data_IF_695558795266
#
_entry.id   IF_695558795266
#
_cell.length_a   1.000
_cell.length_b   1.000
_cell.length_c   1.000
_cell.angle_alpha   90.00
_cell.angle_beta   90.00
_cell.angle_gamma   90.00
#
_symmetry.space_group_name_H-M   'P 1'
#
loop_
_entity.id
_entity.type
_entity.pdbx_description
1 polymer ?
#
# COMPACT_ATOMS: atom_id res chain seq x y z
N UNK A 1 -28.93 -14.75 -3.36
CA UNK A 1 -28.49 -15.50 -3.90
C UNK A 1 -27.20 -16.04 -3.73
N UNK A 2 -26.51 -17.36 -2.93
CA UNK A 2 -24.87 -17.57 -3.53
C UNK A 2 -24.72 -17.95 -4.79
N UNK A 3 -24.10 -17.50 -5.56
CA UNK A 3 -23.16 -17.82 -6.59
C UNK A 3 -22.61 -18.93 -6.57
N UNK A 4 -23.19 -20.18 -7.07
CA UNK A 4 -22.43 -21.52 -7.15
C UNK A 4 -21.17 -20.90 -8.07
N UNK A 5 -20.08 -21.04 -7.62
CA UNK A 5 -19.04 -20.95 -8.44
C UNK A 5 -18.61 -22.06 -9.33
N UNK A 6 -18.28 -22.52 -10.42
CA UNK A 6 -17.86 -23.36 -11.55
C UNK A 6 -16.32 -23.94 -11.12
N UNK A 7 -16.06 -25.03 -10.40
CA UNK A 7 -14.86 -25.23 -10.43
C UNK A 7 -14.14 -26.13 -11.25
N UNK A 8 -15.20 -26.06 -12.31
CA UNK A 8 -14.24 -26.68 -13.61
C UNK A 8 -13.50 -25.62 -14.36
N UNK A 9 -13.32 -24.36 -14.17
CA UNK A 9 -13.02 -23.43 -14.99
C UNK A 9 -11.34 -23.37 -13.96
N UNK A 10 -10.36 -22.46 -15.08
CA UNK A 10 -9.03 -22.06 -14.39
C UNK A 10 -9.61 -21.60 -13.33
N UNK A 11 -8.26 -22.17 -12.19
CA UNK A 11 -8.71 -21.62 -10.60
C UNK A 11 -8.40 -20.11 -10.85
N UNK A 12 -7.65 -19.26 -11.46
CA UNK A 12 -7.98 -18.23 -11.68
C UNK A 12 -9.13 -17.19 -11.49
N UNK A 13 -10.16 -18.28 -12.77
CA UNK A 13 -11.17 -17.53 -12.70
C UNK A 13 -12.37 -17.66 -11.21
N UNK A 14 -11.85 -19.04 -10.99
CA UNK A 14 -12.68 -19.51 -9.88
C UNK A 14 -12.72 -18.27 -8.26
N UNK A 15 -11.17 -17.89 -8.27
CA UNK A 15 -11.14 -17.51 -7.71
C UNK A 15 -11.83 -16.18 -7.56
N UNK A 16 -11.31 -15.00 -8.66
CA UNK A 16 -11.84 -13.98 -9.21
C UNK A 16 -13.47 -13.89 -8.54
N UNK A 17 -13.88 -15.26 -8.95
CA UNK A 17 -15.73 -14.64 -9.32
C UNK A 17 -15.97 -15.44 -7.78
N UNK A 18 -14.96 -16.18 -7.12
CA UNK A 18 -15.99 -16.25 -5.63
C UNK A 18 -15.52 -15.70 -4.38
N UNK A 19 -14.22 -14.46 -4.77
CA UNK A 19 -13.91 -13.69 -3.91
C UNK A 19 -14.41 -12.64 -4.20
N UNK A 20 -15.11 -12.02 -5.42
CA UNK A 20 -15.38 -10.22 -5.77
C UNK A 20 -16.23 -9.99 -4.76
N UNK A 21 -17.35 -10.33 -3.90
CA UNK A 21 -18.10 -9.72 -2.92
C UNK A 21 -17.44 -8.99 -1.65
N UNK A 22 -16.27 -10.37 -1.34
CA UNK A 22 -15.64 -10.43 -0.20
C UNK A 22 -14.53 -9.43 -0.31
N UNK A 23 -13.98 -8.94 -1.63
CA UNK A 23 -13.02 -7.51 -1.87
C UNK A 23 -13.91 -6.43 -1.83
N UNK A 24 -14.72 -6.36 -2.72
CA UNK A 24 -15.75 -5.17 -2.48
C UNK A 24 -16.13 -4.91 -1.19
N UNK A 25 -16.61 -5.54 -0.13
CA UNK A 25 -16.78 -5.45 1.57
C UNK A 25 -15.35 -5.35 1.85
N UNK A 26 -14.23 -5.46 1.41
CA UNK A 26 -13.20 -5.03 2.40
C UNK A 26 -12.61 -3.27 1.99
N UNK A 27 -12.20 -3.29 0.69
CA UNK A 27 -12.59 -1.63 0.26
C UNK A 27 -12.92 -0.63 0.40
N UNK A 28 -14.48 -0.92 0.87
CA UNK A 28 -15.42 -0.11 1.04
C UNK A 28 -15.12 -0.10 3.30
N UNK A 29 -14.38 -0.67 3.50
CA UNK A 29 -13.78 -0.76 5.24
C UNK A 29 -13.46 0.76 5.43
N UNK A 30 -14.04 1.11 6.46
CA UNK A 30 -13.75 2.73 7.45
C UNK A 30 -12.18 2.73 7.30
N UNK A 31 -11.60 1.79 7.97
CA UNK A 31 -9.97 1.76 8.11
C UNK A 31 -9.12 2.13 6.37
N UNK A 32 -10.01 0.75 5.97
CA UNK A 32 -9.08 0.80 4.20
C UNK A 32 -9.62 2.14 3.42
N UNK A 33 -10.54 3.05 3.51
CA UNK A 33 -11.10 4.14 3.44
C UNK A 33 -9.92 5.55 3.88
N UNK A 34 -10.27 5.60 5.20
CA UNK A 34 -9.24 6.10 6.08
C UNK A 34 -7.43 6.54 5.47
N UNK A 35 -7.17 4.91 5.38
CA UNK A 35 -5.24 4.65 4.66
C UNK A 35 -6.00 5.67 3.16
N UNK A 36 -6.88 5.53 2.82
CA UNK A 36 -6.94 6.15 1.35
C UNK A 36 -6.57 7.66 1.32
N UNK A 37 -7.33 8.02 2.08
CA UNK A 37 -7.63 9.55 2.48
C UNK A 37 -6.35 10.13 3.22
N UNK A 38 -5.19 9.09 3.70
CA UNK A 38 -4.25 9.57 4.21
C UNK A 38 -4.75 10.30 5.40
N UNK A 39 -5.85 9.98 6.09
CA UNK A 39 -6.67 10.31 7.79
C UNK A 39 -5.93 9.21 8.89
N UNK A 40 -4.92 8.89 8.03
CA UNK A 40 -4.68 7.60 9.10
C UNK A 40 -3.18 8.14 9.74
N UNK A 41 -2.75 8.28 10.56
CA UNK A 41 -1.69 8.75 11.76
C UNK A 41 -0.76 7.94 10.77
N UNK A 42 0.74 8.73 10.99
CA UNK A 42 1.69 7.84 10.77
C UNK A 42 2.19 6.57 11.82
N UNK A 43 2.39 6.83 12.83
CA UNK A 43 2.35 5.90 13.78
C UNK A 43 1.30 4.42 13.73
N UNK A 44 -0.16 4.88 13.06
CA UNK A 44 -0.92 4.01 13.08
C UNK A 44 -0.99 3.33 11.74
N UNK A 45 -0.22 4.01 10.84
CA UNK A 45 0.28 3.41 9.57
C UNK A 45 1.63 2.49 9.63
N UNK A 46 2.61 2.46 10.80
CA UNK A 46 3.52 2.07 10.90
C UNK A 46 2.96 0.43 11.44
N UNK A 47 1.82 1.13 12.43
CA UNK A 47 1.29 -0.35 13.26
C UNK A 47 0.82 -1.26 12.39
N UNK A 48 0.10 -0.69 11.31
CA UNK A 48 -0.06 -1.73 10.47
C UNK A 48 0.36 -2.39 9.23
N UNK A 49 1.48 -1.70 8.90
CA UNK A 49 2.55 -2.31 8.68
C UNK A 49 3.57 -3.18 9.34
N UNK A 50 3.61 -3.11 10.67
CA UNK A 50 4.34 -4.10 11.60
C UNK A 50 3.29 -5.26 11.41
N UNK A 51 2.07 -5.10 11.55
CA UNK A 51 0.90 -6.16 11.59
C UNK A 51 0.81 -6.67 9.83
N UNK A 52 0.93 -6.33 8.86
CA UNK A 52 1.61 -6.57 7.30
C UNK A 52 3.14 -7.48 7.58
N UNK A 53 4.33 -6.82 7.82
CA UNK A 53 4.79 -8.17 7.97
C UNK A 53 5.04 -9.16 9.06
N UNK A 54 4.13 -9.30 9.72
CA UNK A 54 4.29 -10.97 10.47
C UNK A 54 2.95 -11.34 9.45
N UNK A 55 2.17 -11.11 8.85
CA UNK A 55 1.59 -11.83 7.84
C UNK A 55 2.42 -12.14 6.51
N UNK A 56 2.84 -11.84 5.88
CA UNK A 56 3.70 -11.70 4.46
C UNK A 56 5.10 -12.65 4.93
N UNK A 57 5.87 -12.21 6.24
CA UNK A 57 6.79 -13.19 6.70
C UNK A 57 6.51 -14.74 7.14
N UNK A 58 5.19 -14.54 7.61
CA UNK A 58 4.58 -16.02 7.86
C UNK A 58 4.33 -17.10 6.68
N UNK A 59 3.64 -16.44 5.50
CA UNK A 59 3.21 -17.22 4.57
C UNK A 59 4.06 -17.38 3.47
N UNK A 60 5.11 -15.77 3.55
CA UNK A 60 6.73 -16.50 2.95
C UNK A 60 7.83 -17.37 3.02
N UNK A 61 7.13 -17.57 4.15
CA UNK A 61 8.19 -18.47 5.24
C UNK A 61 7.58 -20.13 4.68
N UNK A 62 6.14 -20.18 4.31
CA UNK A 62 5.40 -21.10 4.14
C UNK A 62 5.50 -21.62 3.06
N UNK A 63 5.76 -20.28 2.00
CA UNK A 63 6.18 -20.88 0.39
C UNK A 63 7.36 -21.21 0.02
N UNK A 64 8.35 -20.58 0.74
CA UNK A 64 9.70 -21.09 0.55
C UNK A 64 9.88 -22.59 1.47
N UNK A 65 9.23 -22.68 2.48
CA UNK A 65 9.34 -24.43 3.09
C UNK A 65 8.45 -25.41 1.73
N UNK A 66 8.02 -25.36 1.40
CA UNK A 66 6.98 -25.73 0.49
C UNK A 66 7.37 -25.40 -1.59
N UNK A 67 8.24 -24.79 -1.96
CA UNK A 67 8.68 -24.51 -2.71
C UNK A 67 8.43 -25.10 -3.75
N UNK A 68 9.24 -26.70 -3.70
CA UNK A 68 8.72 -27.46 -4.31
C UNK A 68 7.33 -28.14 -4.92
N UNK A 69 6.43 -27.90 -4.12
CA UNK A 69 5.21 -28.69 -4.11
C UNK A 69 4.27 -28.33 -5.41
N UNK A 70 3.60 -29.24 -6.16
CA UNK A 70 3.01 -28.81 -7.17
C UNK A 70 2.23 -27.87 -7.40
N UNK A 71 1.41 -27.69 -6.12
CA UNK A 71 0.22 -26.53 -6.85
C UNK A 71 0.89 -25.12 -6.52
N UNK A 72 1.92 -25.01 -5.71
CA UNK A 72 3.12 -24.00 -5.46
C UNK A 72 3.79 -23.53 -6.47
N UNK A 73 4.78 -24.58 -6.60
CA UNK A 73 6.09 -24.09 -7.40
C UNK A 73 5.94 -23.08 -8.61
N UNK A 74 4.32 -23.33 -9.50
CA UNK A 74 4.28 -22.63 -10.66
C UNK A 74 4.81 -21.22 -9.92
N UNK A 75 4.11 -20.57 -8.78
CA UNK A 75 3.96 -19.63 -8.47
C UNK A 75 5.03 -18.59 -7.48
N UNK A 76 5.92 -19.55 -7.48
CA UNK A 76 7.06 -19.13 -6.38
C UNK A 76 7.75 -18.54 -6.80
N UNK A 77 8.16 -17.16 -6.57
CA UNK A 77 9.19 -16.38 -7.43
C UNK A 77 9.69 -15.07 -6.22
N UNK A 78 10.43 -15.72 -5.18
CA UNK A 78 10.55 -14.72 -3.60
C UNK A 78 11.67 -13.36 -4.61
N UNK A 79 11.75 -13.19 -5.57
CA UNK A 79 13.00 -11.81 -5.86
C UNK A 79 12.29 -10.94 -6.32
N UNK A 80 10.65 -11.27 -7.15
CA UNK A 80 9.88 -10.59 -7.47
C UNK A 80 8.92 -10.57 -6.40
N UNK A 81 8.59 -11.51 -5.91
CA UNK A 81 6.80 -11.11 -5.16
C UNK A 81 7.13 -10.96 -3.62
N UNK A 82 8.19 -11.23 -2.56
CA UNK A 82 8.20 -11.34 -1.64
C UNK A 82 8.33 -9.73 -1.14
N UNK A 83 7.71 -9.74 0.19
CA UNK A 83 7.12 -8.07 0.58
C UNK A 83 7.85 -8.19 1.55
N UNK A 84 7.84 -8.92 2.62
CA UNK A 84 8.48 -9.25 4.19
C UNK A 84 9.81 -8.28 4.53
N UNK A 85 10.76 -8.05 3.44
CA UNK A 85 12.37 -7.33 3.42
C UNK A 85 11.66 -5.85 3.38
N UNK A 86 10.93 -5.86 2.23
CA UNK A 86 10.28 -4.21 1.91
C UNK A 86 9.53 -4.07 2.85
N UNK A 87 8.37 -4.16 3.67
CA UNK A 87 7.72 -4.39 4.87
C UNK A 87 8.76 -3.47 5.92
N UNK A 88 10.35 -4.54 6.04
CA UNK A 88 10.86 -4.29 7.04
C UNK A 88 11.83 -2.79 7.09
N UNK A 89 12.03 -2.77 6.01
CA UNK A 89 12.78 -0.99 5.68
C UNK A 89 11.92 -0.35 5.66
N UNK A 90 10.82 -0.40 5.11
CA UNK A 90 9.69 0.96 4.92
C UNK A 90 9.40 0.97 6.49
N UNK A 91 9.69 -0.05 7.23
CA UNK A 91 8.97 0.38 9.06
C UNK A 91 10.07 0.94 9.24
N UNK A 92 11.05 0.90 9.22
CA UNK A 92 12.83 1.61 9.74
C UNK A 92 12.61 2.94 8.97
N UNK A 93 12.73 3.42 7.74
CA UNK A 93 12.40 4.30 7.29
C UNK A 93 11.56 5.27 8.19
N UNK A 94 10.28 4.72 8.24
CA UNK A 94 9.09 5.92 8.45
C UNK A 94 9.37 6.11 9.86
N UNK A 95 10.12 5.03 10.90
CA UNK A 95 10.45 5.28 12.14
C UNK A 95 11.98 6.26 12.37
N UNK A 96 12.34 6.69 11.17
CA UNK A 96 13.64 7.03 11.38
C UNK A 96 14.90 6.41 12.02
N UNK A 97 14.77 4.77 12.32
CA UNK A 97 15.87 3.92 13.22
C UNK A 97 16.05 2.81 11.91
N UNK A 98 17.72 2.47 12.70
CA UNK A 98 18.19 1.16 11.46
C UNK A 98 17.17 0.05 11.63
N UNK A 99 17.12 -0.58 10.49
CA UNK A 99 16.14 -2.01 10.04
C UNK A 99 16.14 -2.73 11.53
N UNK A 100 17.67 -2.80 12.25
CA UNK A 100 18.17 -4.22 13.28
C UNK A 100 17.30 -3.32 14.35
N UNK A 101 16.41 -2.16 14.38
CA UNK A 101 15.73 -2.12 15.73
C UNK A 101 14.64 -1.91 15.92
N UNK A 102 13.68 -1.88 14.38
CA UNK A 102 12.11 -1.76 14.31
C UNK A 102 11.40 -2.49 15.24
N UNK A 103 12.14 -3.76 15.57
CA UNK A 103 11.33 -4.70 16.53
C UNK A 103 11.04 -4.39 17.88
N UNK A 104 12.08 -3.64 18.34
CA UNK A 104 12.29 -3.21 19.64
C UNK A 104 11.80 -1.82 19.65
N UNK A 105 10.94 -1.28 18.68
CA UNK A 105 10.32 0.39 18.86
C UNK A 105 9.06 0.02 19.82
N UNK A 106 8.79 0.74 20.43
CA UNK A 106 7.83 0.86 21.63
C UNK A 106 6.13 0.16 20.44
N UNK A 107 6.35 0.66 19.37
CA UNK A 107 5.00 0.11 18.94
C UNK A 107 4.96 -1.09 18.80
N UNK A 108 6.52 -1.89 18.05
CA UNK A 108 6.03 -3.41 18.05
C UNK A 108 5.87 -3.87 19.41
N UNK A 109 7.06 -3.56 20.39
CA UNK A 109 6.76 -4.23 21.98
C UNK A 109 5.08 -4.50 21.90
N UNK A 110 4.31 -3.09 21.95
CA UNK A 110 3.64 -2.85 22.68
C UNK A 110 2.38 -3.73 21.80
N UNK A 111 2.76 -4.39 20.29
CA UNK A 111 2.01 -4.42 19.38
C UNK A 111 2.33 -6.67 19.94
N UNK A 112 3.28 -6.71 20.44
CA UNK A 112 3.54 -8.32 20.48
C UNK A 112 3.85 -8.19 22.13
N UNK A 113 3.50 -7.29 22.74
CA UNK A 113 2.65 -7.50 24.35
C UNK A 113 2.75 -9.10 24.99
N UNK A 114 3.06 -9.18 26.16
CA UNK A 114 3.32 -10.34 26.69
C UNK A 114 3.55 -11.19 25.73
N UNK A 115 4.36 -11.43 24.82
CA UNK A 115 4.55 -12.50 23.92
C UNK A 115 3.12 -12.77 22.95
N UNK A 116 2.29 -12.24 22.87
CA UNK A 116 1.33 -12.41 22.57
C UNK A 116 0.90 -11.27 21.11
N UNK A 117 0.57 -11.82 20.19
CA UNK A 117 0.05 -10.82 18.88
C UNK A 117 -1.96 -10.61 19.32
N UNK A 118 -2.34 -9.65 18.64
CA UNK A 118 -3.82 -9.35 18.83
C UNK A 118 -4.47 -10.14 18.18
N UNK A 119 -5.65 -10.74 18.79
CA UNK A 119 -6.37 -11.93 18.78
C UNK A 119 -6.25 -11.99 16.80
N UNK A 120 -6.34 -11.10 16.10
CA UNK A 120 -6.93 -11.17 14.56
C UNK A 120 -6.07 -11.56 14.12
N UNK A 121 -4.61 -10.79 14.70
CA UNK A 121 -3.32 -11.18 13.50
C UNK A 121 -3.17 -12.76 13.98
N UNK A 122 -3.19 -13.10 15.64
CA UNK A 122 -2.54 -14.39 15.90
C UNK A 122 -3.65 -15.37 15.46
N UNK A 123 -4.77 -15.25 14.71
CA UNK A 123 -5.77 -16.16 13.92
C UNK A 123 -5.28 -15.80 12.80
N UNK A 124 -4.85 -14.95 12.17
CA UNK A 124 -4.40 -14.96 10.65
C UNK A 124 -3.21 -15.79 10.63
N UNK A 125 -1.71 -15.33 11.18
CA UNK A 125 -0.85 -15.79 11.04
C UNK A 125 -0.82 -17.79 12.17
N UNK A 126 -1.28 -17.76 12.79
CA UNK A 126 -1.81 -19.06 13.41
C UNK A 126 -2.77 -19.91 12.28
N UNK A 127 -3.45 -19.76 11.28
CA UNK A 127 -4.12 -20.65 10.62
C UNK A 127 -3.15 -20.80 9.23
N UNK A 128 -2.03 -19.40 9.10
CA UNK A 128 -1.14 -19.79 7.87
C UNK A 128 -0.11 -20.58 8.44
N UNK A 129 0.17 -20.57 9.44
CA UNK A 129 1.22 -21.93 10.04
C UNK A 129 0.44 -22.90 10.18
N UNK A 130 -0.84 -23.42 10.43
CA UNK A 130 -1.38 -24.58 10.19
C UNK A 130 -1.68 -25.15 9.54
N UNK A 131 -1.39 -24.47 8.13
CA UNK A 131 -1.57 -24.96 7.00
C UNK A 131 -0.09 -25.10 6.48
N UNK A 132 0.72 -24.24 6.53
CA UNK A 132 2.48 -24.88 6.24
C UNK A 132 2.58 -26.03 7.58
N UNK A 133 2.12 -26.25 7.88
CA UNK A 133 2.61 -27.58 8.84
C UNK A 133 1.75 -28.79 8.63
N UNK A 134 0.56 -28.79 7.89
CA UNK A 134 -0.51 -29.65 7.43
C UNK A 134 0.55 -30.87 6.05
N UNK A 135 0.03 -32.11 5.99
CA UNK A 135 0.02 -33.05 4.91
C UNK A 135 -0.25 -32.30 3.65
N UNK A 136 -1.34 -31.47 3.58
CA UNK A 136 -1.24 -30.71 2.27
C UNK A 136 -1.22 -29.32 2.14
N UNK A 137 0.23 -28.37 1.86
CA UNK A 137 -0.01 -26.75 1.73
C UNK A 137 -0.39 -26.54 0.67
N UNK A 138 -1.36 -26.70 0.21
CA UNK A 138 -1.71 -26.42 -1.35
C UNK A 138 -2.87 -24.65 -1.03
N UNK A 139 -3.72 -25.07 0.34
CA UNK A 139 -4.16 -23.92 0.41
C UNK A 139 -3.54 -22.40 1.39
N UNK A 140 -2.09 -22.39 1.02
CA UNK A 140 -0.80 -21.60 0.76
C UNK A 140 -1.00 -20.70 0.08
N UNK A 141 -1.32 -21.15 -1.21
CA UNK A 141 -2.04 -20.32 -2.46
C UNK A 141 -2.89 -19.25 -2.27
N UNK A 142 -4.10 -19.72 -1.80
CA UNK A 142 -4.56 -18.72 -1.53
C UNK A 142 -4.69 -17.72 -0.75
N UNK A 143 -3.34 -16.64 0.32
CA UNK A 143 -2.39 -16.61 0.74
C UNK A 143 -1.90 -15.62 -0.14
N UNK A 144 -1.40 -16.43 -0.96
CA UNK A 144 -0.20 -15.31 -1.69
C UNK A 144 -1.09 -14.71 -2.70
N UNK A 145 -2.53 -15.36 -3.84
CA UNK A 145 -2.75 -14.66 -4.13
C UNK A 145 -4.02 -13.77 -3.55
N UNK A 146 -4.48 -13.49 -2.47
CA UNK A 146 -5.18 -12.65 -2.52
C UNK A 146 -4.50 -11.17 -1.95
N UNK A 147 -3.15 -11.51 -1.19
CA UNK A 147 -1.85 -10.64 -0.91
C UNK A 147 -1.35 -10.08 -2.16
N UNK A 148 -0.96 -11.12 -2.81
CA UNK A 148 0.06 -10.28 -4.03
C UNK A 148 -0.71 -9.38 -4.67
N UNK A 149 -1.73 -10.41 -5.59
CA UNK A 149 -2.44 -9.99 -6.97
C UNK A 149 -3.26 -8.59 -6.44
N UNK A 150 -3.53 -8.35 -5.01
CA UNK A 150 -3.97 -7.23 -4.01
C UNK A 150 -3.40 -5.87 -4.16
N UNK A 151 -1.90 -6.56 -4.03
CA UNK A 151 -0.62 -5.56 -4.29
C UNK A 151 -0.46 -4.59 -5.49
N UNK A 152 -0.36 -5.85 -6.25
CA UNK A 152 -0.27 -5.41 -8.17
C UNK A 152 -1.23 -5.16 -8.34
N UNK A 153 -2.45 -4.67 -7.98
CA UNK A 153 -3.78 -4.16 -8.36
C UNK A 153 -4.00 -3.06 -7.49
N UNK A 154 -4.41 -2.69 -6.31
CA UNK A 154 -4.57 -1.17 -5.87
C UNK A 154 -3.23 -0.69 -5.04
N UNK A 155 -1.66 -1.23 -5.18
CA UNK A 155 -0.70 -0.72 -4.50
C UNK A 155 -0.16 0.87 -5.72
N UNK A 156 -0.36 1.01 -6.49
CA UNK A 156 -0.02 1.92 -6.62
C UNK A 156 -1.04 3.63 -6.39
N UNK A 157 -1.83 2.49 -6.58
CA UNK A 157 -3.24 4.12 -5.43
C UNK A 157 -3.01 4.34 -4.35
N UNK A 158 -2.76 3.40 -3.73
CA UNK A 158 -2.18 3.54 -2.02
C UNK A 158 -1.15 3.96 -2.25
N UNK A 159 0.13 3.54 -2.48
CA UNK A 159 1.76 4.39 -2.68
C UNK A 159 1.46 6.06 -3.30
N UNK A 160 0.61 6.12 -3.96
CA UNK A 160 0.25 8.53 -4.67
C UNK A 160 -0.19 8.24 -2.64
N UNK A 161 -1.31 8.14 -2.76
CA UNK A 161 -2.51 8.66 -1.20
C UNK A 161 -1.37 8.34 -0.07
N UNK A 162 -0.42 7.42 -0.01
CA UNK A 162 0.78 7.73 1.33
C UNK A 162 1.42 8.63 1.31
N UNK A 163 2.29 8.83 -0.18
CA UNK A 163 3.27 9.42 -0.25
C UNK A 163 2.90 11.02 -0.48
N UNK A 164 1.56 11.41 -0.57
CA UNK A 164 0.46 12.41 -0.21
C UNK A 164 0.40 13.07 1.19
N UNK A 165 0.15 11.72 1.87
CA UNK A 165 -0.25 11.45 3.34
C UNK A 165 0.85 12.08 3.92
N UNK A 166 1.80 11.55 4.13
CA UNK A 166 3.55 11.55 5.07
C UNK A 166 4.71 12.03 4.12
N UNK A 167 4.51 12.61 3.05
CA UNK A 167 5.25 13.86 2.23
C UNK A 167 6.85 13.03 2.31
N UNK A 168 6.34 11.68 1.76
CA UNK A 168 7.38 10.36 1.47
C UNK A 168 7.69 11.00 -0.53
N UNK A 169 8.64 10.52 -1.07
CA UNK A 169 8.85 10.18 -2.22
C UNK A 169 8.31 9.50 -2.62
N UNK A 170 7.82 9.78 -4.68
CA UNK A 170 7.07 8.50 -4.57
C UNK A 170 7.85 7.40 -5.42
N UNK A 171 7.43 5.91 -5.14
CA UNK A 171 8.71 4.88 -5.19
C UNK A 171 10.00 5.34 -4.72
N UNK A 172 9.96 5.45 -3.40
CA UNK A 172 11.30 5.49 -2.70
C UNK A 172 10.70 4.83 -0.77
N UNK A 173 11.99 5.39 -0.46
CA UNK A 173 12.00 4.43 0.81
C UNK A 173 10.48 4.96 1.35
N UNK A 174 10.17 3.76 2.56
CA UNK A 174 8.93 3.96 3.75
C UNK A 174 7.98 3.83 2.00
N UNK A 175 8.07 3.42 1.25
CA UNK A 175 6.97 3.01 0.50
C UNK A 175 7.33 1.78 -0.75
N UNK A 176 8.75 1.42 -0.33
CA UNK A 176 9.38 0.29 -1.24
C UNK A 176 8.23 -0.98 -1.18
N UNK A 177 7.76 -1.42 -0.25
CA UNK A 177 6.00 -2.03 -0.48
C UNK A 177 5.63 -2.31 -1.77
N UNK A 178 4.72 -1.19 -2.04
CA UNK A 178 4.40 -0.91 -3.32
C UNK A 178 5.13 -1.01 -4.33
N UNK A 179 6.71 -1.18 -4.42
CA UNK A 179 7.44 -1.45 -5.97
C UNK A 179 7.42 -2.87 -5.84
N UNK A 180 7.50 -2.96 -7.28
CA UNK A 180 7.84 -4.54 -7.67
C UNK A 180 9.05 -4.30 -9.18
N UNK A 181 9.52 -5.44 -9.32
CA UNK A 181 10.51 -5.50 -10.67
C UNK A 181 10.34 -5.72 -11.93
N UNK A 182 10.78 -5.75 -12.58
CA UNK A 182 10.63 -6.18 -13.89
C UNK A 182 10.42 -7.90 -14.10
N UNK A 183 9.55 -8.70 -14.68
CA UNK A 183 9.63 -10.22 -14.41
C UNK A 183 10.67 -10.82 -14.88
N UNK A 184 11.85 -9.71 -15.55
CA UNK A 184 12.58 -10.67 -16.45
C UNK A 184 13.96 -10.15 -15.97
N UNK A 185 13.78 -9.00 -15.06
CA UNK A 185 15.19 -7.78 -15.10
C UNK A 185 14.78 -7.14 -13.45
N UNK A 186 15.72 -6.72 -13.16
CA UNK A 186 15.86 -5.93 -11.76
C UNK A 186 15.54 -4.47 -12.15
N UNK A 187 14.96 -4.01 -13.29
CA UNK A 187 14.40 -2.81 -13.16
C UNK A 187 13.05 -2.46 -12.48
N UNK A 188 12.41 -1.37 -11.52
CA UNK A 188 11.45 -0.91 -11.36
C UNK A 188 10.09 -1.40 -12.25
N UNK A 189 9.04 -1.99 -11.92
CA UNK A 189 8.49 -2.68 -13.30
C UNK A 189 7.25 -0.95 -13.38
N UNK A 190 6.53 -1.13 -14.36
CA UNK A 190 5.84 0.10 -14.82
C UNK A 190 4.25 -0.18 -14.87
N UNK A 191 3.61 -0.15 -15.30
CA UNK A 191 1.73 -0.65 -14.79
C UNK A 191 1.86 -1.71 -15.92
N UNK A 192 2.37 -1.49 -17.17
CA UNK A 192 2.31 -2.75 -18.35
C UNK A 192 2.64 -3.64 -17.78
N UNK A 193 3.86 -3.41 -16.87
CA UNK A 193 5.01 -4.96 -16.33
C UNK A 193 3.88 -5.41 -15.16
N UNK A 194 3.13 -4.97 -14.09
CA UNK A 194 2.56 -5.15 -13.00
C UNK A 194 1.05 -5.81 -13.80
N UNK A 195 0.81 -5.84 -15.09
CA UNK A 195 -0.31 -6.59 -15.80
C UNK A 195 0.12 -7.77 -16.37
N UNK A 196 1.72 -8.16 -16.53
CA UNK A 196 2.18 -9.67 -16.70
C UNK A 196 2.79 -10.08 -15.43
N UNK A 197 3.24 -9.46 -14.41
CA UNK A 197 3.43 -10.12 -13.06
C UNK A 197 2.11 -11.19 -13.26
N UNK A 198 0.43 -10.30 -13.09
CA UNK A 198 -0.27 -10.89 -12.48
C UNK A 198 -0.69 -11.67 -13.18
N UNK A 199 -0.88 -11.59 -15.08
CA UNK A 199 -1.30 -12.80 -15.91
C UNK A 199 0.31 -13.91 -15.62
N UNK A 200 0.85 -14.10 -15.41
CA UNK A 200 2.15 -14.83 -15.26
C UNK A 200 1.65 -15.27 -13.80
N UNK A 201 1.51 -14.96 -12.48
CA UNK A 201 0.93 -15.50 -11.59
C UNK A 201 -0.43 -16.18 -11.76
N UNK A 202 -1.40 -15.38 -12.67
CA UNK A 202 -2.70 -16.12 -12.83
C UNK A 202 -2.60 -17.72 -13.51
N UNK A 203 -1.49 -18.16 -14.68
CA UNK A 203 -0.74 -18.84 -15.37
C UNK A 203 -0.49 -20.08 -13.86
N UNK A 204 0.40 -19.65 -13.37
CA UNK A 204 1.14 -20.40 -12.21
C UNK A 204 0.19 -21.15 -11.61
N UNK A 205 -0.78 -20.31 -11.26
CA UNK A 205 -2.25 -20.88 -10.15
C UNK A 205 -2.95 -21.72 -11.37
N UNK A 206 -3.32 -21.74 -12.30
CA UNK A 206 -3.93 -22.16 -12.90
C UNK A 206 -3.28 -23.66 -13.63
N UNK A 207 -2.03 -23.75 -13.46
CA UNK A 207 -1.04 -25.17 -13.58
C UNK A 207 -1.01 -25.73 -12.54
N UNK A 208 -0.84 -24.93 -11.02
CA UNK A 208 -0.72 -25.88 -10.28
C UNK A 208 -1.64 -26.62 -9.74
N UNK A 209 -2.77 -25.73 -9.45
CA UNK A 209 -3.97 -26.59 -9.04
C UNK A 209 -4.53 -27.60 -10.94
N UNK A 210 -4.00 -27.37 -12.02
CA UNK A 210 -4.17 -28.47 -13.05
C UNK A 210 -6.38 -28.98 -12.94
N UNK A 211 -7.11 -29.43 -13.21
CA UNK A 211 -8.37 -30.13 -12.98
C UNK A 211 -8.70 -30.83 -11.65
N UNK A 212 -7.56 -30.61 -10.59
CA UNK A 212 -7.86 -31.06 -9.34
C UNK A 212 -9.08 -30.24 -8.51
N UNK A 213 -10.39 -30.52 -8.60
CA UNK A 213 -11.17 -29.80 -8.26
C UNK A 213 -11.58 -29.73 -6.29
N UNK A 214 -10.56 -30.39 -6.20
CA UNK A 214 -10.34 -30.43 -4.34
C UNK A 214 -9.38 -29.33 -3.85
N UNK A 215 -8.71 -29.90 -4.65
CA UNK A 215 -7.36 -28.50 -4.29
C UNK A 215 -7.98 -26.90 -5.21
N UNK A 216 -9.04 -26.81 -5.88
CA UNK A 216 -9.73 -25.68 -6.41
C UNK A 216 -10.83 -24.88 -5.01
N UNK A 217 -11.30 -26.49 -4.30
CA UNK A 217 -12.38 -25.95 -3.77
C UNK A 217 -11.40 -25.60 -2.30
N UNK A 218 -10.70 -26.50 -2.02
CA UNK A 218 -9.60 -25.72 -0.53
C UNK A 218 -9.25 -24.28 -0.58
N UNK A 219 -8.45 -23.75 -1.95
CA UNK A 219 -7.85 -22.89 -2.18
C UNK A 219 -9.30 -22.09 -2.08
N UNK A 220 -9.86 -21.73 -2.85
CA UNK A 220 -11.00 -20.87 -2.75
C UNK A 220 -11.61 -20.38 -1.41
N UNK A 221 -12.11 -21.70 -0.37
CA UNK A 221 -12.59 -21.51 0.89
C UNK A 221 -11.39 -20.59 1.52
N UNK A 222 -10.24 -21.27 1.79
CA UNK A 222 -9.00 -20.32 2.08
C UNK A 222 -8.53 -19.23 2.00
N UNK A 223 -8.83 -18.77 0.49
CA UNK A 223 -9.29 -17.31 -0.09
C UNK A 223 -10.38 -16.57 0.70
N UNK A 224 -11.91 -16.96 0.81
CA UNK A 224 -12.79 -16.83 1.43
C UNK A 224 -12.20 -16.07 3.16
N UNK A 225 -11.21 -16.83 3.64
CA UNK A 225 -11.03 -16.60 4.88
C UNK A 225 -9.77 -15.52 4.98
N UNK A 226 -9.42 -15.91 4.22
CA UNK A 226 -8.01 -14.56 3.55
C UNK A 226 -8.80 -13.13 3.93
N UNK A 227 -9.86 -13.28 2.84
CA UNK A 227 -10.96 -12.11 3.59
C UNK A 227 -11.10 -11.60 5.08
N UNK A 228 -11.97 -12.18 5.17
CA UNK A 228 -12.46 -12.58 6.67
C UNK A 228 -11.47 -11.92 7.96
N UNK A 229 -10.19 -12.63 7.55
CA UNK A 229 -9.22 -12.31 8.46
C UNK A 229 -8.38 -11.02 7.88
N UNK A 230 -8.63 -10.11 6.51
CA UNK A 230 -7.96 -8.78 6.49
C UNK A 230 -8.79 -7.87 7.03
N UNK A 231 -10.29 -8.29 6.74
CA UNK A 231 -11.52 -7.62 7.42
C UNK A 231 -11.52 -7.52 9.16
N UNK A 232 -10.73 -8.30 10.13
CA UNK A 232 -10.80 -7.92 11.18
C UNK A 232 -9.33 -7.12 11.33
N UNK A 233 -8.12 -7.41 10.79
CA UNK A 233 -7.62 -6.85 10.86
C UNK A 233 -7.33 -5.25 10.47
N UNK A 234 -8.53 -4.79 9.41
CA UNK A 234 -9.04 -3.77 9.49
C UNK A 234 -9.56 -3.01 10.33
N UNK A 235 -10.44 -3.72 11.39
CA UNK A 235 -10.86 -3.65 12.19
C UNK A 235 -10.28 -3.29 13.66
N UNK A 236 -9.46 -4.11 13.64
CA UNK A 236 -8.05 -3.89 14.49
C UNK A 236 -7.51 -2.32 15.00
N UNK A 237 -7.31 -2.20 13.22
CA UNK A 237 -6.81 -1.06 13.12
C UNK A 237 -7.51 0.13 13.24
N UNK A 238 -9.21 0.06 12.88
CA UNK A 238 -10.09 1.14 13.99
C UNK A 238 -10.23 1.35 14.78
N UNK A 239 -10.29 0.39 15.55
CA UNK A 239 -10.64 0.04 17.00
C UNK A 239 -9.42 0.86 17.95
N UNK A 240 -8.31 0.60 17.64
CA UNK A 240 -7.01 1.35 17.72
C UNK A 240 -6.77 2.69 17.68
N UNK A 241 -7.44 3.36 15.94
CA UNK A 241 -7.66 4.68 15.79
C UNK A 241 -8.61 5.67 16.51
N UNK A 242 -9.60 4.80 17.16
CA UNK A 242 -10.61 5.47 17.78
C UNK A 242 -10.77 5.42 19.11
N UNK A 243 -9.35 4.77 19.88
CA UNK A 243 -9.06 4.87 21.36
C UNK A 243 -8.84 6.37 21.99
N UNK A 244 -9.31 6.82 22.72
CA UNK A 244 -8.50 8.32 23.44
C UNK A 244 -7.25 7.66 23.72
N UNK A 245 -6.94 6.63 24.62
CA UNK A 245 -5.41 5.93 25.23
C UNK A 245 -4.66 5.67 24.76
N UNK A 246 -5.05 5.51 23.08
CA UNK A 246 -3.88 5.20 21.89
C UNK A 246 -3.78 6.42 21.36
N UNK A 247 -3.99 7.50 21.88
CA UNK A 247 -3.54 8.76 21.27
C UNK A 247 -2.74 9.26 22.12
N UNK A 248 -1.31 8.73 22.34
CA UNK A 248 -1.02 9.41 23.88
C UNK A 248 -0.48 10.90 22.73
N UNK A 249 -0.74 11.88 24.10
CA UNK A 249 0.17 13.17 24.16
C UNK A 249 1.21 13.50 23.89
N UNK A 250 2.09 13.73 23.03
CA UNK A 250 3.03 13.98 22.67
C UNK A 250 4.04 14.99 24.29
N UNK A 251 4.99 14.04 24.75
CA UNK A 251 5.65 15.11 25.63
C UNK A 251 6.37 15.53 24.65
N UNK A 252 6.68 16.56 24.03
CA UNK A 252 7.30 17.64 22.96
C UNK A 252 9.09 17.96 23.94
N UNK A 253 9.80 17.08 24.02
CA UNK A 253 11.01 17.12 24.38
C UNK A 253 11.76 17.04 23.53
N UNK A 254 11.54 17.35 21.60
CA UNK A 254 12.21 16.93 20.43
C UNK A 254 12.26 18.53 19.73
N UNK A 255 13.04 19.26 20.52
CA UNK A 255 13.39 20.48 19.82
C UNK A 255 14.10 20.76 18.37
N UNK A 256 13.13 20.32 17.31
CA UNK A 256 13.83 20.39 16.15
C UNK A 256 13.40 21.48 15.40
N UNK A 257 14.35 22.13 15.02
CA UNK A 257 14.44 23.66 14.50
C UNK A 257 13.51 23.98 13.35
N UNK A 258 13.03 23.00 12.91
CA UNK A 258 12.29 23.44 11.71
C UNK A 258 10.54 23.40 11.72
N UNK A 259 10.15 23.76 12.84
CA UNK A 259 8.40 23.81 12.82
C UNK A 259 7.97 25.60 12.14
N UNK A 260 8.46 26.13 11.23
CA UNK A 260 7.43 27.34 10.98
C UNK A 260 6.40 26.70 10.28
N UNK A 261 5.23 26.65 11.71
CA UNK A 261 4.28 27.00 10.60
C UNK A 261 3.87 28.22 10.28
N UNK A 262 3.34 28.10 8.41
CA UNK A 262 3.22 29.09 8.49
C UNK A 262 1.83 29.03 8.17
N UNK A 263 1.40 30.66 8.27
CA UNK A 263 -0.58 31.21 8.26
C UNK A 263 -1.13 30.23 7.28
N UNK A 264 -2.44 30.01 7.42
CA UNK A 264 -3.28 29.35 6.20
C UNK A 264 -3.02 30.75 5.44
N UNK A 265 -3.21 31.64 5.71
CA UNK A 265 -3.26 33.02 4.53
C UNK A 265 -2.12 33.00 3.77
N UNK A 266 -1.00 32.61 4.20
CA UNK A 266 0.31 32.77 3.77
C UNK A 266 0.36 31.45 2.51
N UNK A 267 -0.70 30.75 2.76
CA UNK A 267 -0.84 29.19 1.58
C UNK A 267 -1.74 29.64 0.43
N UNK A 268 -2.58 30.26 1.14
CA UNK A 268 -3.80 30.54 0.61
C UNK A 268 -3.62 31.57 -0.30
N UNK A 269 -2.72 32.41 -0.40
CA UNK A 269 -2.01 33.49 -0.35
C UNK A 269 -1.21 33.11 -1.70
N UNK A 270 -0.50 32.31 -2.24
CA UNK A 270 0.49 31.74 -2.70
C UNK A 270 0.01 30.63 -3.92
N UNK A 271 -1.29 30.03 -3.43
CA UNK A 271 -2.33 28.93 -4.33
C UNK A 271 -2.43 29.70 -4.93
N UNK A 272 -3.51 31.26 -4.34
CA UNK A 272 -4.32 32.47 -5.53
C UNK A 272 -3.87 32.57 -6.42
N UNK A 273 -2.27 33.29 -5.88
CA UNK A 273 -1.49 33.58 -6.94
C UNK A 273 -0.68 32.61 -8.24
N UNK A 274 -0.47 31.57 -7.53
CA UNK A 274 -0.45 30.40 -8.66
C UNK A 274 -1.59 30.60 -9.82
N UNK A 275 -2.48 30.32 -9.22
CA UNK A 275 -3.79 29.52 -10.03
C UNK A 275 -4.10 31.00 -10.96
N UNK A 276 -4.04 32.07 -10.46
CA UNK A 276 -3.67 33.52 -11.29
C UNK A 276 -2.95 33.71 -12.69
N UNK A 277 -1.43 33.30 -12.09
CA UNK A 277 -0.44 33.46 -13.06
C UNK A 277 -0.52 32.17 -13.97
N UNK A 278 -1.66 30.77 -13.80
CA UNK A 278 -1.67 30.10 -14.67
C UNK A 278 -2.91 30.59 -15.13
N UNK A 279 -3.52 30.91 -15.14
CA UNK A 279 -5.23 31.69 -15.61
C UNK A 279 -4.81 32.91 -16.64
N UNK A 280 -3.49 33.61 -16.27
CA UNK A 280 -3.15 34.42 -16.86
C UNK A 280 -2.03 34.29 -18.50
N UNK A 281 -1.45 33.08 -18.37
CA UNK A 281 -1.08 32.50 -19.20
C UNK A 281 -1.89 31.47 -20.27
N UNK A 282 -2.89 30.54 -19.66
CA UNK A 282 -4.12 29.81 -20.67
C UNK A 282 -4.61 30.63 -20.98
N UNK A 283 -5.41 31.30 -20.57
CA UNK A 283 -6.58 32.47 -21.39
C UNK A 283 -6.48 33.51 -21.61
N UNK A 284 -5.23 34.29 -21.69
CA UNK A 284 -4.76 35.43 -22.19
C UNK A 284 -3.71 35.44 -22.97
N UNK A 285 -3.66 34.70 -24.05
CA UNK A 285 -2.38 33.91 -24.80
C UNK A 285 -1.46 34.53 -24.76
N UNK A 286 -0.46 34.14 -23.89
CA UNK A 286 0.72 34.45 -23.89
C UNK A 286 1.49 33.16 -23.98
N UNK A 287 1.13 32.16 -25.21
CA UNK A 287 2.72 31.60 -25.72
C UNK A 287 2.94 32.25 -27.22
N UNK A 288 3.88 31.72 -27.44
CA UNK A 288 4.31 31.76 -28.53
C UNK A 288 5.22 33.65 -28.74
N UNK A 289 5.38 34.21 -29.84
CA UNK A 289 5.93 35.42 -30.48
C UNK A 289 5.60 36.62 -29.93
N UNK A 290 3.76 36.44 -29.94
CA UNK A 290 2.93 37.51 -29.33
C UNK A 290 2.91 37.28 -28.12
N UNK A 291 3.58 36.43 -27.00
CA UNK A 291 3.47 36.38 -25.26
C UNK A 291 4.94 37.25 -25.02
N UNK A 292 5.87 36.93 -25.63
CA UNK A 292 6.89 37.40 -25.33
C UNK A 292 6.89 39.53 -25.95
N UNK A 293 6.43 39.64 -26.66
CA UNK A 293 5.79 41.37 -26.91
C UNK A 293 5.15 41.71 -25.92
N UNK A 294 3.90 40.93 -25.40
CA UNK A 294 2.71 41.86 -24.20
C UNK A 294 3.63 42.04 -23.12
N UNK A 295 5.07 40.85 -22.74
CA UNK A 295 5.68 40.54 -21.65
C UNK A 295 6.26 41.61 -21.76
N UNK A 296 7.06 42.08 -22.73
CA UNK A 296 8.10 43.16 -22.91
C UNK A 296 7.30 44.81 -22.56
N UNK A 297 5.91 44.44 -23.13
CA UNK A 297 5.13 45.76 -22.30
C UNK A 297 4.74 46.42 -20.73
N UNK A 298 4.73 45.06 -20.52
CA UNK A 298 4.43 44.91 -18.86
C UNK A 298 5.80 45.40 -18.03
N UNK A 299 7.03 44.89 -18.49
CA UNK A 299 8.12 45.20 -18.53
C UNK A 299 8.47 46.73 -18.53
N UNK A 300 8.06 47.27 -19.72
CA UNK A 300 8.15 49.14 -19.86
C UNK A 300 7.32 49.49 -18.99
N UNK A 301 6.16 49.05 -18.79
CA UNK A 301 4.78 49.44 -17.76
C UNK A 301 5.50 49.59 -16.19
N UNK A 302 6.00 48.24 -15.77
CA UNK A 302 6.39 48.37 -14.27
C UNK A 302 8.03 48.92 -14.19
N UNK A 303 8.81 48.73 -15.39
CA UNK A 303 9.97 49.79 -14.82
C UNK A 303 9.63 51.27 -15.12
N UNK A 304 8.51 51.76 -15.79
CA UNK A 304 8.57 53.28 -15.99
C UNK A 304 7.20 53.83 -14.99
N UNK A 305 6.70 52.84 -14.59
CA UNK A 305 5.49 53.51 -13.67
C UNK A 305 5.70 53.92 -11.88
N UNK A 306 6.32 54.60 -11.65
CA UNK A 306 6.45 54.95 -10.54
C UNK A 306 7.83 56.52 -10.35
N UNK A 307 7.60 57.23 -10.47
CA UNK A 307 8.11 59.01 -10.10
C UNK A 307 7.11 60.31 -10.62
N UNK A 308 6.40 60.91 -10.18
CA UNK A 308 6.35 62.06 -10.07
C UNK A 308 5.00 63.12 -11.11
N UNK A 309 4.53 63.56 -10.35
CA UNK A 309 3.07 64.57 -10.93
C UNK A 309 4.30 66.13 -10.95
N UNK A 310 3.62 67.16 -11.66
CA UNK A 310 3.59 68.92 -11.38
C UNK A 310 5.23 69.27 -12.20
N UNK A 311 5.24 70.03 -13.25
CA UNK A 311 4.02 71.46 -13.06
C UNK A 311 2.88 71.38 -14.33
#
# INVERSE_FOLDING_TARGET
>A
MSTVVDLSQPLSDVLREGTKKAHEEVEVSPAATAMLKGELDKEEYVRFLMMLWHIYDTFERGLERHQTHPVLEPTYNPTLLARAPHLSADIAHLLGIPESKWKSHRIHIQLTANNTLPPALAAYTGRIQEIADSEDPSALLAHAYVRYLGDLSGGQTIQRALAKAYGLTMGGAGLSFYGFKELRSSKPASIGEMKKIKEWFRAGMNKGAGDNMDVKAAVLEEASRVFDFTGTIFKEVDRHRNDPKSRVILDNTDTSPWSKTYPLSSVLSVILAICIAHFALTTMGFTGERGYNKLLMVEEWVLGGGGSKAE
#
